data_IF_765619406521
#
_entry.id   IF_765619406521
#
_cell.length_a   1.000
_cell.length_b   1.000
_cell.length_c   1.000
_cell.angle_alpha   90.00
_cell.angle_beta   90.00
_cell.angle_gamma   90.00
#
_symmetry.space_group_name_H-M   'P 1'
#
loop_
_entity.id
_entity.type
_entity.pdbx_description
1 polymer ?
#
# COMPACT_ATOMS: atom_id res chain seq x y z
N UNK A 1 -15.27 -1.42 -16.66
CA UNK A 1 -15.76 -0.23 -15.24
C UNK A 1 -14.82 -0.81 -13.88
N UNK A 2 -13.97 -1.76 -14.07
CA UNK A 2 -12.84 -2.00 -12.88
C UNK A 2 -11.39 -1.19 -13.21
N UNK A 3 -11.13 -0.21 -14.57
CA UNK A 3 -9.69 0.09 -13.90
C UNK A 3 -9.74 1.54 -13.06
N UNK A 4 -11.01 2.08 -13.05
CA UNK A 4 -10.35 3.10 -12.63
C UNK A 4 -10.59 3.00 -10.98
N UNK A 5 -11.58 2.08 -10.58
CA UNK A 5 -11.56 1.68 -8.77
C UNK A 5 -9.68 1.35 -8.77
N UNK A 6 -9.21 0.35 -9.79
CA UNK A 6 -8.12 -0.38 -9.26
C UNK A 6 -6.85 0.86 -9.25
N UNK A 7 -6.75 1.98 -9.89
CA UNK A 7 -5.98 2.94 -10.14
C UNK A 7 -5.86 3.85 -8.58
N UNK A 8 -7.20 3.70 -8.29
CA UNK A 8 -7.62 4.69 -7.05
C UNK A 8 -6.77 3.88 -5.66
N UNK A 9 -7.21 2.56 -5.84
CA UNK A 9 -6.61 1.84 -4.37
C UNK A 9 -5.31 1.90 -4.59
N UNK A 10 -4.05 1.57 -5.76
CA UNK A 10 -3.27 2.05 -5.31
C UNK A 10 -2.47 3.76 -5.06
N UNK A 11 -3.13 4.58 -5.75
CA UNK A 11 -3.20 5.45 -5.46
C UNK A 11 -2.96 6.16 -4.11
N UNK A 12 -3.54 5.53 -3.12
CA UNK A 12 -3.98 5.42 -1.32
C UNK A 12 -2.42 5.07 -0.78
N UNK A 13 -2.44 4.07 -1.43
CA UNK A 13 -1.15 3.37 -0.56
C UNK A 13 -0.11 4.19 -0.81
N UNK A 14 -0.04 4.23 -2.22
CA UNK A 14 1.39 5.55 -2.10
C UNK A 14 0.99 6.82 -1.69
N UNK A 15 0.23 7.12 -1.49
CA UNK A 15 0.29 8.73 -0.77
C UNK A 15 0.25 8.50 0.49
N UNK A 16 -0.44 7.35 1.48
CA UNK A 16 -0.02 7.51 2.50
C UNK A 16 1.28 7.15 3.44
N UNK A 17 2.10 6.69 1.94
CA UNK A 17 3.32 6.07 2.62
C UNK A 17 4.25 7.33 2.51
N UNK A 18 3.95 8.11 1.49
CA UNK A 18 4.86 9.80 1.18
C UNK A 18 4.17 10.87 1.89
N UNK A 19 3.27 11.08 2.23
CA UNK A 19 2.59 12.09 3.16
C UNK A 19 3.20 11.18 4.77
N UNK A 20 3.06 10.20 4.98
CA UNK A 20 3.46 9.63 6.47
C UNK A 20 5.12 9.84 6.42
N UNK A 21 5.49 9.94 5.87
CA UNK A 21 7.28 10.06 5.33
C UNK A 21 7.59 8.65 5.84
N UNK A 22 7.04 7.61 5.43
CA UNK A 22 7.35 6.34 5.64
C UNK A 22 8.27 5.46 4.91
N UNK A 23 9.34 4.78 5.36
CA UNK A 23 10.33 4.51 4.69
C UNK A 23 10.05 3.62 3.50
N UNK A 24 9.12 2.29 3.87
CA UNK A 24 8.61 1.66 2.65
C UNK A 24 7.35 1.20 2.51
N UNK A 25 6.98 1.12 1.84
CA UNK A 25 5.73 -0.15 2.04
C UNK A 25 4.91 -1.25 1.51
N UNK A 26 4.19 -2.07 1.27
CA UNK A 26 4.11 -3.34 0.95
C UNK A 26 2.48 -2.89 0.77
N UNK A 27 2.06 -3.12 -0.51
CA UNK A 27 0.50 -3.33 -0.38
C UNK A 27 -0.07 -4.95 -1.36
N UNK A 28 -0.47 -6.02 -0.09
CA UNK A 28 -0.79 -7.09 -0.82
C UNK A 28 -1.90 -6.82 -1.55
N UNK A 29 -2.43 -7.10 -2.57
CA UNK A 29 -3.47 -7.61 -3.43
C UNK A 29 -3.78 -8.23 -4.27
N UNK A 30 -4.84 -9.08 -4.81
CA UNK A 30 -4.69 -10.13 -5.78
C UNK A 30 -5.39 -9.49 -7.28
N UNK A 31 -5.46 -7.82 -6.96
CA UNK A 31 -5.30 -7.21 -8.47
C UNK A 31 -6.57 -8.02 -9.15
N UNK A 32 -6.74 -8.70 -10.50
CA UNK A 32 -7.12 -8.36 -11.35
C UNK A 32 -6.54 -10.60 -11.50
N UNK A 33 -6.12 -11.18 -10.78
CA UNK A 33 -5.92 -12.74 -10.95
C UNK A 33 -6.60 -13.40 -9.80
N UNK A 34 -6.93 -14.94 -10.63
CA UNK A 34 -7.58 -15.37 -10.10
C UNK A 34 -7.97 -16.01 -8.89
N UNK A 35 -8.70 -16.27 -8.30
CA UNK A 35 -8.69 -16.86 -6.80
C UNK A 35 -8.12 -17.51 -5.78
N UNK A 36 -6.96 -17.97 -6.93
CA UNK A 36 -5.63 -18.81 -5.72
C UNK A 36 -4.56 -18.11 -5.93
N UNK A 37 -4.97 -16.90 -6.75
CA UNK A 37 -3.59 -15.98 -6.78
C UNK A 37 -3.43 -14.82 -6.21
N UNK A 38 -2.42 -14.46 -5.05
CA UNK A 38 -2.23 -13.01 -4.69
C UNK A 38 -1.16 -12.06 -5.11
N UNK A 39 -0.82 -11.16 -4.92
CA UNK A 39 0.26 -10.49 -5.62
C UNK A 39 0.82 -9.16 -4.08
N UNK A 40 2.02 -8.87 -4.48
CA UNK A 40 2.82 -7.51 -3.68
C UNK A 40 3.11 -6.70 -4.64
N UNK A 41 3.04 -5.37 -4.10
CA UNK A 41 3.62 -4.12 -4.22
C UNK A 41 4.18 -3.39 -3.84
N UNK A 42 5.56 -3.47 -4.26
CA UNK A 42 6.67 -2.66 -3.13
C UNK A 42 6.90 -1.21 -3.33
N UNK A 43 7.24 -0.39 -2.45
CA UNK A 43 7.68 1.16 -2.49
C UNK A 43 8.76 1.21 -1.63
N UNK A 44 9.79 1.88 -2.26
CA UNK A 44 10.45 2.50 -1.00
C UNK A 44 10.08 3.77 -0.70
N UNK A 45 11.02 4.96 -0.01
CA UNK A 45 11.02 6.06 0.47
C UNK A 45 10.71 7.39 -0.83
N UNK A 46 9.38 7.79 -0.63
CA UNK A 46 8.88 8.96 -1.49
C UNK A 46 7.97 8.29 -2.12
N UNK A 47 7.93 7.09 -1.79
CA UNK A 47 6.46 5.84 -2.86
C UNK A 47 7.46 5.50 -3.99
N UNK A 48 8.68 5.48 -4.15
CA UNK A 48 9.05 5.14 -5.70
C UNK A 48 8.88 3.33 -5.66
N UNK A 49 8.25 2.99 -6.40
CA UNK A 49 8.38 1.74 -7.41
C UNK A 49 10.18 0.80 -7.06
N UNK A 50 9.26 -0.22 -6.01
CA UNK A 50 10.79 -1.44 -6.40
C UNK A 50 10.52 -2.13 -7.74
N UNK A 51 10.83 -2.69 -8.69
CA UNK A 51 10.92 -2.97 -9.86
C UNK A 51 12.13 -4.08 -9.75
N UNK A 52 12.44 -4.95 -11.00
CA UNK A 52 13.28 -5.86 -10.88
C UNK A 52 14.85 -5.24 -11.12
N UNK A 53 15.29 -4.12 -11.64
CA UNK A 53 16.26 -3.36 -11.64
C UNK A 53 16.39 -2.45 -10.43
N UNK A 54 15.58 -2.18 -9.53
CA UNK A 54 15.93 -1.01 -8.43
C UNK A 54 15.47 -1.81 -7.16
N UNK A 55 15.39 -3.43 -6.88
CA UNK A 55 15.58 -3.71 -6.07
C UNK A 55 14.81 -5.24 -5.85
N UNK A 56 13.95 -5.41 -6.62
CA UNK A 56 12.89 -6.46 -6.57
C UNK A 56 13.99 -8.01 -6.88
N UNK A 57 14.35 -8.43 -7.44
CA UNK A 57 15.95 -8.82 -7.84
C UNK A 57 16.07 -9.65 -6.59
N UNK A 58 17.05 -8.76 -6.02
CA UNK A 58 17.87 -8.47 -4.90
C UNK A 58 16.54 -9.07 -3.33
N UNK A 59 15.76 -9.07 -3.82
CA UNK A 59 14.88 -9.21 -2.62
C UNK A 59 14.14 -10.71 -2.95
N UNK A 60 14.16 -11.12 -4.14
CA UNK A 60 14.01 -12.28 -4.92
C UNK A 60 15.26 -13.73 -4.12
N UNK A 61 16.32 -12.95 -4.46
CA UNK A 61 17.40 -13.56 -4.13
C UNK A 61 17.55 -13.73 -2.74
N UNK A 62 17.56 -12.91 -1.78
CA UNK A 62 17.46 -13.07 -0.32
C UNK A 62 16.05 -13.37 0.07
N UNK A 63 15.23 -13.87 -0.09
CA UNK A 63 14.20 -14.68 -0.29
C UNK A 63 14.22 -16.18 -0.42
N UNK A 64 14.63 -16.39 -1.67
CA UNK A 64 14.84 -17.75 -1.99
C UNK A 64 16.66 -18.60 -1.34
N UNK A 65 17.28 -17.63 -0.90
CA UNK A 65 18.67 -18.17 0.06
C UNK A 65 17.57 -19.12 1.30
N UNK A 66 16.86 -18.39 1.42
CA UNK A 66 15.76 -18.98 3.01
C UNK A 66 16.95 -18.96 3.71
N UNK A 67 17.62 -18.15 3.87
CA UNK A 67 19.09 -17.81 5.23
C UNK A 67 18.14 -16.93 6.05
N UNK A 68 17.49 -17.09 6.69
CA UNK A 68 16.90 -16.31 7.96
C UNK A 68 17.11 -16.45 9.11
N UNK A 69 17.65 -15.51 9.76
CA UNK A 69 18.31 -15.66 11.17
C UNK A 69 16.97 -15.51 12.23
N UNK A 70 17.31 -16.79 13.27
CA UNK A 70 16.42 -16.84 14.66
C UNK A 70 16.36 -14.99 15.21
N UNK A 71 14.95 -14.99 14.54
CA UNK A 71 14.41 -13.67 15.26
C UNK A 71 13.25 -14.11 15.95
N UNK A 72 13.26 -12.80 17.32
CA UNK A 72 12.52 -12.67 18.12
C UNK A 72 11.33 -12.43 17.72
N UNK A 73 9.83 -12.85 18.39
CA UNK A 73 8.29 -11.98 17.48
C UNK A 73 8.34 -10.91 17.81
N UNK A 74 8.02 -10.10 16.39
CA UNK A 74 7.85 -8.80 16.55
C UNK A 74 6.49 -8.17 17.06
N UNK A 75 6.60 -6.85 17.55
CA UNK A 75 4.73 -6.64 17.97
C UNK A 75 4.69 -6.28 16.82
N UNK A 76 2.80 -6.09 16.92
CA UNK A 76 2.28 -5.44 15.77
C UNK A 76 1.40 -4.28 16.97
N UNK A 77 1.34 -3.72 16.19
CA UNK A 77 1.13 -2.58 16.73
C UNK A 77 -0.70 -2.86 15.28
N UNK A 78 -1.84 -2.58 16.10
CA UNK A 78 -2.79 -2.32 15.30
C UNK A 78 -2.98 -1.12 14.83
N UNK A 79 -3.09 -0.78 13.43
CA UNK A 79 -3.36 0.51 13.29
C UNK A 79 -3.90 1.36 13.83
N UNK A 80 -3.68 2.57 14.68
CA UNK A 80 -4.88 3.72 15.36
C UNK A 80 -5.87 3.41 14.13
N UNK A 81 -7.28 3.09 14.45
CA UNK A 81 -8.32 3.31 13.63
C UNK A 81 -7.88 4.43 12.75
N UNK A 82 -7.27 4.67 12.26
CA UNK A 82 -6.79 5.55 10.98
C UNK A 82 -8.00 5.81 10.14
N UNK A 83 -9.12 6.91 10.66
CA UNK A 83 -10.17 7.83 10.17
C UNK A 83 -9.90 8.01 8.51
N UNK A 84 -9.66 7.52 7.63
CA UNK A 84 -9.18 7.82 6.53
C UNK A 84 -9.21 9.83 6.38
N UNK A 85 -10.13 9.89 7.17
CA UNK A 85 -10.52 11.29 7.34
C UNK A 85 -8.68 11.68 7.78
N UNK A 86 -7.79 11.36 8.82
CA UNK A 86 -6.50 11.96 8.42
C UNK A 86 -5.71 12.23 7.15
N UNK A 87 -5.43 10.97 6.83
CA UNK A 87 -5.08 10.65 5.29
C UNK A 87 -5.74 12.12 4.41
N UNK A 88 -6.93 12.11 4.45
CA UNK A 88 -7.93 12.49 3.15
C UNK A 88 -8.16 14.33 4.24
N UNK A 89 -7.47 14.93 5.07
CA UNK A 89 -7.43 15.87 5.73
C UNK A 89 -6.09 16.61 5.10
N UNK A 90 -4.95 15.31 5.22
CA UNK A 90 -4.00 16.05 5.09
C UNK A 90 -3.75 16.22 3.40
N UNK A 91 -4.65 15.87 2.35
CA UNK A 91 -4.83 16.27 1.49
C UNK A 91 -5.05 17.85 0.98
N UNK A 92 -4.58 18.65 -0.03
CA UNK A 92 -4.62 19.63 -0.27
C UNK A 92 -6.61 19.57 -0.64
N UNK A 93 -6.99 20.84 -0.39
CA UNK A 93 -8.36 21.30 -0.58
C UNK A 93 -8.96 20.76 -2.46
N UNK A 94 -8.20 21.05 -3.18
CA UNK A 94 -8.50 21.09 -4.53
C UNK A 94 -8.63 19.56 -4.83
N UNK A 95 -7.53 18.85 -4.72
CA UNK A 95 -7.98 17.46 -4.54
C UNK A 95 -8.70 16.86 -3.62
N UNK A 96 -9.57 16.81 -2.89
CA UNK A 96 -10.52 16.73 -2.24
C UNK A 96 -11.49 16.27 -2.70
N UNK A 97 -11.95 16.77 -4.10
CA UNK A 97 -12.98 16.67 -4.60
C UNK A 97 -12.97 15.25 -5.60
N UNK A 98 -11.96 14.68 -5.91
CA UNK A 98 -11.39 13.93 -6.44
C UNK A 98 -11.83 12.79 -5.80
N UNK A 99 -11.20 12.89 -4.06
CA UNK A 99 -11.55 11.69 -3.50
C UNK A 99 -13.26 11.79 -2.68
N UNK A 100 -14.04 12.47 -2.68
CA UNK A 100 -15.18 12.85 -2.41
C UNK A 100 -16.34 11.55 -2.70
N UNK A 101 -16.44 10.32 -3.52
CA UNK A 101 -16.86 9.65 -3.69
C UNK A 101 -16.96 8.20 -2.25
N UNK A 102 -15.68 8.64 -1.80
CA UNK A 102 -14.91 7.41 -0.86
C UNK A 102 -15.99 7.80 0.80
N UNK A 103 -16.38 8.53 0.82
CA UNK A 103 -16.33 9.03 2.46
C UNK A 103 -18.10 8.69 1.97
N UNK A 104 -18.48 8.36 1.17
CA UNK A 104 -19.87 7.97 1.07
C UNK A 104 -20.18 6.17 1.48
N UNK A 105 -18.94 5.20 1.02
CA UNK A 105 -18.75 3.91 0.85
C UNK A 105 -18.87 3.05 2.63
N UNK A 106 -18.68 4.85 3.82
CA UNK A 106 -18.85 4.11 4.53
C UNK A 106 -20.58 3.62 5.41
N UNK A 107 -21.12 3.56 4.63
CA UNK A 107 -22.61 2.99 5.09
C UNK A 107 -23.43 1.81 5.08
N UNK A 108 -22.60 0.86 3.86
CA UNK A 108 -23.12 -0.37 3.93
C UNK A 108 -22.20 -1.45 4.28
N UNK A 109 -21.67 -1.45 5.77
CA UNK A 109 -21.81 -2.91 6.16
C UNK A 109 -22.12 -2.74 7.22
#
# INVERSE_FOLDING_TARGET
MYSRYWCFWYRRSLFAIFSLGIESGIEVNASHNSIDYNGMKLVQKGARPISGNTGLKKIQELAESNLFSSLSQGSYKKPLDHDISLIFNRVPQGLRKSLSPLLSIKKSV
#
